data_IF_145540623114
#
_entry.id   IF_145540623114
#
_cell.length_a   1.000
_cell.length_b   1.000
_cell.length_c   1.000
_cell.angle_alpha   90.00
_cell.angle_beta   90.00
_cell.angle_gamma   90.00
#
_symmetry.space_group_name_H-M   'P 1'
#
loop_
_entity.id
_entity.type
_entity.pdbx_description
1 polymer ?
#
# COMPACT_ATOMS: atom_id res chain seq x y z
N UNK A 1 18.89 7.23 -40.70
CA UNK A 1 18.53 8.57 -39.09
C UNK A 1 17.66 8.83 -39.35
N UNK A 2 16.66 8.81 -38.57
CA UNK A 2 15.31 9.54 -38.43
C UNK A 2 15.60 10.91 -36.95
N UNK A 3 15.42 12.12 -37.35
CA UNK A 3 15.84 12.89 -36.85
C UNK A 3 15.04 13.25 -35.86
N UNK A 4 14.88 13.01 -34.42
CA UNK A 4 14.20 13.74 -33.14
C UNK A 4 12.83 14.38 -33.61
N UNK A 5 11.64 14.52 -33.62
CA UNK A 5 10.65 15.28 -33.28
C UNK A 5 10.77 16.32 -32.50
N UNK A 6 10.39 17.32 -32.59
CA UNK A 6 10.91 18.23 -32.01
C UNK A 6 10.33 18.24 -30.49
N UNK A 7 9.07 17.34 -30.40
CA UNK A 7 8.20 17.04 -28.95
C UNK A 7 9.34 16.28 -28.50
N UNK A 8 9.97 14.58 -28.62
CA UNK A 8 10.57 14.16 -28.70
C UNK A 8 12.22 14.51 -28.03
N UNK A 9 12.31 15.95 -28.48
CA UNK A 9 13.85 16.88 -28.21
C UNK A 9 12.97 17.64 -26.60
N UNK A 10 12.33 18.32 -27.01
CA UNK A 10 11.39 18.49 -25.40
C UNK A 10 11.38 17.45 -24.16
N UNK A 11 10.80 16.26 -24.31
CA UNK A 11 10.81 16.06 -23.34
C UNK A 11 11.92 15.00 -22.91
N UNK A 12 13.11 14.40 -23.64
CA UNK A 12 14.52 14.18 -23.34
C UNK A 12 14.88 15.32 -22.55
N UNK A 13 14.90 16.76 -22.97
CA UNK A 13 15.64 17.41 -22.15
C UNK A 13 14.89 18.34 -20.80
N UNK A 14 13.30 17.85 -20.94
CA UNK A 14 12.73 18.14 -19.15
C UNK A 14 13.28 16.98 -18.83
N UNK A 15 13.41 15.57 -18.84
CA UNK A 15 13.62 14.62 -18.13
C UNK A 15 15.49 14.64 -17.47
N UNK A 16 16.29 15.06 -18.76
CA UNK A 16 17.29 15.44 -17.94
C UNK A 16 17.30 16.37 -17.06
N UNK A 17 16.71 17.85 -17.09
CA UNK A 17 16.37 18.97 -15.59
C UNK A 17 15.46 18.07 -14.66
N UNK A 18 14.78 17.19 -14.80
CA UNK A 18 14.42 16.01 -13.92
C UNK A 18 14.97 15.68 -12.83
N UNK A 19 16.05 14.73 -13.47
CA UNK A 19 17.35 14.17 -13.25
C UNK A 19 18.24 14.88 -12.79
N UNK A 20 18.35 15.87 -13.00
CA UNK A 20 19.64 17.09 -12.05
C UNK A 20 18.75 17.71 -11.38
N UNK A 21 17.53 17.98 -10.91
CA UNK A 21 16.76 18.82 -9.94
C UNK A 21 16.91 17.48 -8.71
N UNK A 22 16.59 16.37 -9.01
CA UNK A 22 16.57 15.41 -8.00
C UNK A 22 18.19 14.84 -7.78
N UNK A 23 19.42 15.31 -8.48
CA UNK A 23 21.14 14.75 -7.69
C UNK A 23 20.92 16.29 -7.26
N UNK A 24 20.40 17.40 -7.17
CA UNK A 24 20.61 18.88 -6.38
C UNK A 24 20.12 18.84 -5.03
N UNK A 25 19.18 18.13 -4.93
CA UNK A 25 18.15 17.23 -3.68
C UNK A 25 18.64 16.27 -3.00
N UNK A 26 19.95 15.22 -3.93
CA UNK A 26 20.66 13.96 -2.74
C UNK A 26 20.64 14.41 -1.74
N UNK A 27 21.51 15.54 -0.94
CA UNK A 27 22.23 15.38 0.29
C UNK A 27 21.12 15.25 1.33
N UNK A 28 19.98 16.35 0.88
CA UNK A 28 18.80 16.88 1.57
C UNK A 28 17.81 15.54 1.92
N UNK A 29 17.11 14.64 0.36
CA UNK A 29 16.86 13.41 0.49
C UNK A 29 17.76 12.54 1.59
N UNK A 30 18.99 12.32 1.83
CA UNK A 30 19.80 11.02 2.19
C UNK A 30 19.51 11.89 4.01
N UNK A 31 19.49 12.64 3.92
CA UNK A 31 19.47 13.67 5.68
C UNK A 31 18.10 13.08 6.22
N UNK A 32 16.85 13.13 5.14
CA UNK A 32 15.74 13.33 5.80
C UNK A 32 15.07 11.30 5.91
N UNK A 33 15.62 10.92 4.92
CA UNK A 33 15.72 9.63 5.06
C UNK A 33 16.24 8.89 6.50
N UNK A 34 17.72 9.32 6.70
CA UNK A 34 18.38 8.72 7.55
C UNK A 34 17.60 9.47 8.86
N UNK A 35 16.79 10.73 9.27
CA UNK A 35 16.22 10.98 10.13
C UNK A 35 14.82 10.13 10.69
N UNK A 36 14.13 9.64 9.35
CA UNK A 36 12.89 9.61 9.47
C UNK A 36 13.13 8.21 9.95
N UNK A 37 14.37 6.93 9.50
CA UNK A 37 14.85 5.82 9.98
C UNK A 37 15.10 5.63 11.61
N UNK A 38 16.13 6.83 11.93
CA UNK A 38 16.50 6.97 13.24
C UNK A 38 15.39 7.02 14.30
N UNK A 39 14.30 7.85 13.66
CA UNK A 39 12.96 8.16 14.92
C UNK A 39 11.70 7.21 13.89
N UNK A 40 11.98 5.90 14.77
CA UNK A 40 10.64 5.16 14.08
C UNK A 40 9.43 5.66 15.05
N UNK A 41 8.36 6.06 14.03
CA UNK A 41 6.91 6.90 14.84
C UNK A 41 5.82 5.37 14.21
N UNK A 42 4.62 5.23 15.44
CA UNK A 42 4.23 3.89 14.70
C UNK A 42 2.74 4.86 13.78
N UNK A 43 2.10 4.08 13.40
CA UNK A 43 1.09 4.28 12.63
C UNK A 43 -0.06 5.41 13.59
N UNK A 44 -0.52 6.80 12.88
CA UNK A 44 -1.18 7.41 13.74
C UNK A 44 -0.15 8.88 14.37
N UNK A 45 1.20 8.40 15.06
CA UNK A 45 1.80 8.79 15.86
C UNK A 45 3.34 9.64 15.33
N UNK A 46 3.06 9.53 13.79
CA UNK A 46 4.01 10.04 12.84
C UNK A 46 4.55 11.50 12.85
N UNK A 47 4.54 11.91 13.68
CA UNK A 47 4.91 13.49 13.78
C UNK A 47 5.90 14.13 13.91
N UNK A 48 7.17 13.46 13.70
CA UNK A 48 8.15 14.22 13.47
C UNK A 48 8.29 13.97 11.75
N UNK A 49 8.21 12.80 11.23
CA UNK A 49 8.20 11.98 9.94
C UNK A 49 7.31 13.39 9.25
N UNK A 50 6.08 13.04 9.39
CA UNK A 50 5.31 14.11 8.90
C UNK A 50 5.56 15.79 8.78
N UNK A 51 5.98 16.12 9.87
CA UNK A 51 6.46 17.08 10.38
C UNK A 51 7.45 17.62 9.51
N UNK A 52 8.96 17.35 9.64
CA UNK A 52 9.70 17.02 8.53
C UNK A 52 9.20 17.43 7.21
N UNK A 53 8.89 16.49 6.45
CA UNK A 53 8.41 16.32 4.98
C UNK A 53 7.57 17.13 5.08
N UNK A 54 6.86 18.37 5.59
CA UNK A 54 6.13 19.54 5.39
C UNK A 54 6.71 20.38 5.96
N UNK A 55 7.68 20.65 6.45
CA UNK A 55 8.88 21.95 6.53
C UNK A 55 9.36 21.74 5.30
N UNK A 56 10.08 20.63 4.55
CA UNK A 56 11.08 20.49 3.96
C UNK A 56 10.29 21.13 2.17
N UNK A 57 8.88 20.85 2.11
CA UNK A 57 8.27 21.04 1.41
C UNK A 57 7.85 22.22 0.90
N UNK A 58 7.32 23.06 2.17
CA UNK A 58 7.42 24.46 2.19
C UNK A 58 8.53 25.46 2.30
N UNK A 59 10.06 25.25 2.57
CA UNK A 59 11.01 25.75 2.27
C UNK A 59 11.34 25.50 0.70
N UNK A 60 10.77 24.83 -0.03
CA UNK A 60 10.88 24.01 -1.57
C UNK A 60 9.95 25.18 -2.17
N UNK A 61 8.71 25.74 -1.29
CA UNK A 61 8.08 26.35 -2.14
C UNK A 61 6.23 25.85 -2.75
N UNK A 62 6.53 24.31 -1.46
CA UNK A 62 5.15 23.90 -1.66
C UNK A 62 4.25 24.84 -0.83
N UNK A 63 2.51 25.20 -1.27
CA UNK A 63 1.43 25.57 -0.08
C UNK A 63 1.35 24.04 0.74
N UNK A 64 1.23 24.08 1.67
CA UNK A 64 1.18 22.96 2.95
C UNK A 64 0.18 22.57 3.67
N UNK A 65 -0.67 22.29 3.54
CA UNK A 65 -1.64 21.69 4.75
C UNK A 65 -1.20 20.35 5.42
N UNK A 66 -1.35 20.65 7.01
CA UNK A 66 -0.53 19.53 7.84
C UNK A 66 -2.01 19.78 8.64
N UNK A 67 -2.17 18.38 8.86
CA UNK A 67 -3.44 17.48 9.45
C UNK A 67 -4.13 17.34 8.30
N UNK A 68 -3.75 17.30 7.12
CA UNK A 68 -4.85 17.45 5.94
C UNK A 68 -5.95 16.10 6.01
N UNK A 69 -7.16 16.19 5.39
CA UNK A 69 -7.86 15.16 5.80
C UNK A 69 -8.60 14.65 7.11
N UNK A 70 -8.33 15.49 7.91
CA UNK A 70 -8.86 15.07 9.30
C UNK A 70 -7.67 14.43 9.86
N UNK A 71 -6.59 13.92 9.70
CA UNK A 71 -5.69 12.66 9.87
C UNK A 71 -4.20 14.06 10.52
N UNK A 72 -4.21 13.77 11.79
CA UNK A 72 -2.96 14.84 12.58
C UNK A 72 -1.76 14.85 11.59
N UNK A 73 -1.55 13.24 11.16
CA UNK A 73 -0.12 13.27 11.01
C UNK A 73 -0.18 13.45 9.23
N UNK A 74 -1.37 13.53 8.11
CA UNK A 74 -1.06 13.43 7.18
C UNK A 74 -0.84 15.21 6.84
N UNK A 75 -0.18 15.30 5.52
CA UNK A 75 -0.50 16.32 5.09
C UNK A 75 -0.41 16.89 3.06
N UNK A 76 -1.15 17.72 2.74
CA UNK A 76 -1.10 18.07 1.26
C UNK A 76 -0.34 18.86 0.97
N UNK A 77 0.70 19.01 0.46
CA UNK A 77 1.77 19.73 -0.30
C UNK A 77 1.24 20.00 -2.05
N UNK A 78 1.12 21.63 -2.38
CA UNK A 78 0.64 21.71 -3.65
C UNK A 78 1.35 22.55 -4.28
N UNK A 79 1.77 22.58 -5.32
CA UNK A 79 2.47 23.43 -6.23
C UNK A 79 2.36 23.58 -7.59
N UNK A 80 1.87 25.03 -8.70
CA UNK A 80 1.54 24.78 -9.62
C UNK A 80 0.07 25.05 -9.69
N UNK A 81 -0.18 25.35 -11.22
CA UNK A 81 -2.02 25.15 -11.40
C UNK A 81 -2.19 25.24 -12.95
N UNK A 82 -1.44 24.23 -13.42
CA UNK A 82 -1.27 23.43 -14.61
C UNK A 82 -2.45 22.80 -14.89
N UNK A 83 -3.10 22.12 -15.89
CA UNK A 83 -4.16 21.30 -16.14
C UNK A 83 -3.98 19.76 -15.86
N UNK A 84 -2.76 19.20 -16.17
CA UNK A 84 -2.18 17.89 -15.04
C UNK A 84 -2.00 17.92 -14.01
N UNK A 85 -3.19 17.61 -13.04
CA UNK A 85 -2.59 16.75 -11.98
C UNK A 85 -2.42 15.48 -11.35
N UNK A 86 -0.37 16.01 -10.70
CA UNK A 86 -0.04 14.76 -10.35
C UNK A 86 0.40 14.97 -9.27
N UNK A 87 0.21 13.11 -8.34
CA UNK A 87 0.17 13.23 -6.72
C UNK A 87 1.21 12.16 -6.69
N UNK A 88 2.40 12.59 -5.69
CA UNK A 88 3.42 11.70 -5.19
C UNK A 88 3.34 11.50 -3.89
N UNK A 89 2.73 10.46 -3.52
CA UNK A 89 2.77 9.94 -2.32
C UNK A 89 4.07 9.52 -1.31
N UNK A 90 3.95 9.95 -0.02
CA UNK A 90 4.85 9.44 1.16
C UNK A 90 4.68 9.03 1.79
N UNK A 91 4.83 7.91 2.31
CA UNK A 91 4.69 7.01 3.61
C UNK A 91 6.02 7.14 4.76
N UNK A 92 5.70 6.94 5.82
CA UNK A 92 6.51 7.22 6.87
C UNK A 92 6.80 6.39 8.45
N UNK A 93 5.47 5.80 8.33
CA UNK A 93 4.82 4.67 9.73
C UNK A 93 6.26 4.17 9.25
N UNK A 94 5.96 3.73 10.72
CA UNK A 94 7.39 2.13 11.21
C UNK A 94 6.51 1.61 11.77
N UNK A 95 6.93 -0.03 11.96
CA UNK A 95 6.53 -0.69 12.86
C UNK A 95 6.63 -1.14 13.91
N UNK A 96 5.82 -1.88 15.13
CA UNK A 96 6.25 -2.03 16.65
C UNK A 96 7.74 -3.18 16.80
N UNK A 97 8.43 -2.80 17.47
CA UNK A 97 9.64 -3.19 18.16
C UNK A 97 10.60 -3.18 16.62
N UNK A 98 11.20 -3.10 15.65
CA UNK A 98 11.52 -3.78 14.38
C UNK A 98 11.91 -2.23 13.58
N UNK A 99 11.03 -1.41 13.83
CA UNK A 99 11.32 -0.01 13.31
C UNK A 99 10.48 -0.37 11.82
N UNK A 100 11.76 0.99 10.69
CA UNK A 100 11.27 0.94 9.69
C UNK A 100 11.46 -0.33 8.83
N UNK A 101 11.20 -1.51 9.16
CA UNK A 101 11.22 -2.81 8.31
C UNK A 101 10.67 -2.87 6.79
N UNK A 102 9.87 -2.48 6.96
CA UNK A 102 8.87 -1.88 5.92
C UNK A 102 9.94 -0.74 4.80
N UNK A 103 10.80 -0.25 4.81
CA UNK A 103 11.16 1.17 4.61
C UNK A 103 10.59 2.54 4.38
N UNK A 104 10.00 2.62 4.99
CA UNK A 104 8.81 3.62 4.71
C UNK A 104 9.50 5.14 4.31
N UNK A 105 10.87 5.38 5.37
CA UNK A 105 11.75 6.14 5.46
C UNK A 105 12.60 7.06 3.76
N UNK A 106 12.32 5.52 3.00
CA UNK A 106 13.04 5.23 1.56
C UNK A 106 11.36 5.84 0.98
N UNK A 107 10.30 4.96 0.79
CA UNK A 107 9.35 5.94 0.24
C UNK A 107 8.81 7.24 0.42
N UNK A 108 8.87 7.80 1.32
CA UNK A 108 9.07 8.96 1.58
C UNK A 108 9.80 9.70 0.71
N UNK A 109 11.37 9.50 1.21
CA UNK A 109 12.00 10.05 0.06
C UNK A 109 11.88 10.33 -1.77
N UNK A 110 11.68 8.84 -2.19
CA UNK A 110 11.40 8.60 -3.19
C UNK A 110 10.54 9.34 -3.94
N UNK A 111 9.02 9.41 -3.09
CA UNK A 111 8.07 10.80 -3.58
C UNK A 111 8.42 12.03 -3.35
N UNK A 112 9.09 12.24 -2.49
CA UNK A 112 9.46 13.59 -2.22
C UNK A 112 11.05 13.91 -3.72
N UNK A 113 11.65 13.42 -3.68
CA UNK A 113 12.53 13.19 -4.85
C UNK A 113 11.83 13.52 -6.24
N UNK A 114 10.75 12.53 -6.12
CA UNK A 114 10.35 12.51 -7.33
C UNK A 114 9.42 13.94 -7.92
N UNK A 115 8.67 14.17 -6.98
CA UNK A 115 8.00 15.73 -6.89
C UNK A 115 8.73 16.69 -7.15
N UNK A 116 10.09 16.93 -6.14
CA UNK A 116 11.23 18.12 -6.55
C UNK A 116 11.70 17.63 -8.12
N UNK A 117 11.76 16.48 -8.35
CA UNK A 117 12.42 16.45 -9.78
C UNK A 117 11.69 16.84 -10.83
N UNK A 118 10.03 16.80 -10.89
CA UNK A 118 9.29 17.14 -11.50
C UNK A 118 9.26 18.82 -11.85
N UNK A 119 9.13 19.27 -10.59
CA UNK A 119 9.16 20.68 -10.20
C UNK A 119 10.14 21.36 -10.75
N UNK A 120 11.39 20.55 -11.06
CA UNK A 120 12.50 21.40 -11.56
C UNK A 120 12.52 21.35 -13.32
N UNK A 121 11.28 20.40 -13.63
CA UNK A 121 11.92 20.08 -14.96
C UNK A 121 10.95 20.99 -16.19
N UNK A 122 9.30 21.70 -15.52
CA UNK A 122 8.94 21.76 -15.82
C UNK A 122 7.64 23.40 -15.07
N UNK A 123 7.49 23.96 -15.97
CA UNK A 123 7.01 25.10 -15.54
C UNK A 123 5.59 24.80 -14.46
N UNK A 124 5.22 26.46 -13.27
CA UNK A 124 4.34 26.23 -12.71
C UNK A 124 3.03 25.78 -13.35
N UNK A 125 2.82 26.72 -14.81
CA UNK A 125 1.41 26.16 -15.65
C UNK A 125 1.29 25.27 -16.50
N UNK A 126 2.52 24.23 -16.44
CA UNK A 126 2.61 22.81 -16.77
C UNK A 126 1.33 22.26 -16.00
N UNK A 127 1.43 21.65 -14.77
CA UNK A 127 1.57 21.25 -13.73
C UNK A 127 0.94 21.45 -12.68
N UNK A 128 -0.28 20.81 -12.16
CA UNK A 128 -0.70 20.70 -10.29
C UNK A 128 0.03 19.67 -10.20
N UNK A 129 1.27 20.29 -9.44
CA UNK A 129 1.49 19.06 -8.39
C UNK A 129 1.65 19.18 -6.73
N UNK A 130 1.03 17.89 -6.60
CA UNK A 130 0.30 17.45 -5.24
C UNK A 130 2.12 16.48 -4.20
N UNK A 131 1.82 16.80 -3.35
CA UNK A 131 2.54 15.85 -2.71
C UNK A 131 1.68 15.17 -1.17
N UNK A 132 1.58 13.83 -1.22
CA UNK A 132 1.19 13.63 -0.30
C UNK A 132 1.58 12.76 0.64
N UNK A 133 1.74 13.29 2.20
CA UNK A 133 1.92 12.52 3.11
C UNK A 133 0.60 11.44 3.16
N UNK A 134 1.24 10.03 3.51
CA UNK A 134 0.05 9.35 3.46
C UNK A 134 0.40 8.69 4.58
N UNK A 135 -0.18 8.83 6.35
CA UNK A 135 0.40 7.76 7.28
C UNK A 135 -0.70 6.50 7.41
N UNK A 136 0.36 5.70 8.74
CA UNK A 136 -0.76 4.71 8.82
C UNK A 136 -1.03 3.31 8.16
N UNK A 137 -0.41 3.43 6.64
CA UNK A 137 -0.21 2.10 5.92
C UNK A 137 -0.03 1.05 6.74
N UNK A 138 0.72 0.79 7.65
CA UNK A 138 0.77 -0.69 8.24
C UNK A 138 0.05 -0.91 8.70
N UNK A 139 -1.50 -0.51 9.10
CA UNK A 139 -2.28 -0.68 10.34
C UNK A 139 -3.81 -0.45 9.76
N UNK A 140 -4.32 1.25 9.47
CA UNK A 140 -5.40 1.58 9.40
C UNK A 140 -5.75 1.84 8.29
N UNK A 141 -4.91 1.54 7.30
CA UNK A 141 -4.66 2.15 5.87
C UNK A 141 -4.96 3.48 5.54
N UNK A 142 -4.28 4.47 6.17
CA UNK A 142 -4.61 6.22 5.99
C UNK A 142 -5.37 6.79 4.81
N UNK A 143 -4.68 6.01 3.73
CA UNK A 143 -4.89 6.43 2.66
C UNK A 143 -6.51 6.13 1.50
N UNK A 144 -7.26 4.93 2.77
CA UNK A 144 -8.84 4.59 2.46
C UNK A 144 -9.66 6.13 3.15
N UNK A 145 -8.95 6.72 4.28
CA UNK A 145 -9.51 7.30 5.03
C UNK A 145 -9.26 8.99 4.58
N UNK A 146 -8.17 9.04 3.64
CA UNK A 146 -7.48 10.30 2.72
C UNK A 146 -8.75 10.71 1.52
N UNK A 147 -8.63 9.16 0.95
CA UNK A 147 -9.71 8.81 -0.15
C UNK A 147 -11.25 9.24 0.29
N UNK A 148 -11.93 8.83 1.42
CA UNK A 148 -13.15 9.15 1.91
C UNK A 148 -13.13 10.96 2.54
N UNK A 149 -12.36 11.36 2.37
CA UNK A 149 -12.57 12.92 2.90
C UNK A 149 -11.70 13.41 1.64
N UNK A 150 -11.48 13.19 0.02
CA UNK A 150 -11.48 13.72 -1.15
C UNK A 150 -10.12 13.76 -1.49
N UNK A 151 -8.79 13.27 -0.87
CA UNK A 151 -7.69 14.01 -1.07
C UNK A 151 -7.42 13.37 -2.68
N UNK A 152 -8.01 12.32 -3.12
CA UNK A 152 -7.58 12.68 -4.70
C UNK A 152 -8.68 12.99 -5.70
N UNK A 153 -9.41 13.51 -5.38
CA UNK A 153 -10.08 14.70 -6.03
C UNK A 153 -9.41 14.98 -7.08
N UNK A 154 -9.83 15.35 -8.52
CA UNK A 154 -9.13 15.96 -9.37
C UNK A 154 -7.38 15.57 -9.98
N UNK A 155 -7.34 14.66 -9.24
CA UNK A 155 -5.66 13.87 -9.14
C UNK A 155 -6.03 13.03 -10.66
N UNK A 156 -4.93 13.45 -11.60
CA UNK A 156 -4.98 12.89 -13.01
C UNK A 156 -4.25 11.58 -12.46
N UNK A 157 -2.97 11.07 -12.08
CA UNK A 157 -2.82 10.15 -11.61
C UNK A 157 -1.45 9.81 -10.51
N UNK A 158 -1.15 8.79 -9.38
CA UNK A 158 -0.88 8.61 -8.45
C UNK A 158 0.65 7.91 -8.53
N UNK A 159 1.71 8.52 -7.38
CA UNK A 159 2.88 7.83 -8.16
C UNK A 159 3.40 7.51 -6.47
N UNK A 160 3.59 6.99 -6.27
CA UNK A 160 4.61 5.94 -5.15
C UNK A 160 5.50 4.91 -6.25
N UNK A 161 6.41 4.09 -5.03
CA UNK A 161 6.94 3.27 -5.31
C UNK A 161 7.69 2.70 -3.76
N UNK A 162 8.13 1.37 -3.69
CA UNK A 162 8.34 1.11 -2.28
C UNK A 162 9.84 -0.21 -2.55
N UNK A 163 10.20 0.36 -1.32
CA UNK A 163 11.88 -0.67 -1.45
C UNK A 163 11.27 -2.10 -1.03
N UNK A 164 12.44 -2.88 -1.70
CA UNK A 164 12.08 -4.74 -1.55
C UNK A 164 13.21 -4.62 -2.03
N UNK A 165 13.35 -6.52 -2.01
CA UNK A 165 14.73 -7.41 -2.58
C UNK A 165 14.61 -7.04 -4.26
N UNK A 166 13.77 -7.22 -4.83
CA UNK A 166 13.62 -6.63 -6.74
C UNK A 166 13.27 -5.59 -6.95
N UNK A 167 13.73 -5.67 -8.05
CA UNK A 167 12.69 -4.02 -8.77
C UNK A 167 11.46 -5.24 -9.56
N UNK A 168 10.45 -4.75 -9.28
CA UNK A 168 8.75 -5.16 -9.73
C UNK A 168 8.28 -3.81 -10.62
N UNK A 169 7.76 -3.95 -11.76
CA UNK A 169 7.36 -2.62 -12.07
C UNK A 169 5.83 -2.50 -11.89
N UNK A 170 4.89 -3.68 -11.92
CA UNK A 170 3.42 -3.62 -11.44
C UNK A 170 3.17 -4.78 -10.81
N UNK A 171 3.81 -4.88 -9.31
CA UNK A 171 3.51 -6.02 -9.00
C UNK A 171 2.14 -6.40 -8.02
N UNK A 172 1.41 -7.59 -8.09
CA UNK A 172 0.07 -7.91 -7.73
C UNK A 172 -0.17 -7.36 -6.87
N UNK A 173 -1.22 -7.34 -6.14
CA UNK A 173 -0.84 -6.88 -4.85
C UNK A 173 -2.81 -7.32 -3.78
N UNK A 174 -2.51 -8.29 -3.18
CA UNK A 174 -3.56 -8.41 -2.21
C UNK A 174 -4.50 -8.02 -1.92
N UNK A 175 -5.58 -7.59 -1.84
CA UNK A 175 -6.93 -6.99 -1.47
C UNK A 175 -7.14 -7.97 -0.12
N UNK A 176 -6.87 -7.46 1.54
CA UNK A 176 -7.27 -8.30 2.75
C UNK A 176 -8.82 -7.21 3.28
N UNK A 177 -9.47 -8.36 3.54
CA UNK A 177 -10.21 -8.33 4.94
C UNK A 177 -9.77 -9.22 5.99
N UNK A 178 -10.02 -8.43 6.98
CA UNK A 178 -9.88 -9.13 8.35
C UNK A 178 -10.87 -9.27 9.83
N UNK A 179 -11.59 -10.28 10.09
CA UNK A 179 -12.01 -10.42 11.25
C UNK A 179 -11.94 -11.07 12.48
N UNK A 180 -12.04 -10.62 13.39
CA UNK A 180 -12.48 -11.33 14.99
C UNK A 180 -14.23 -12.16 14.73
N UNK A 181 -13.82 -13.43 15.14
CA UNK A 181 -15.35 -14.30 15.22
C UNK A 181 -15.20 -14.86 16.81
N UNK A 182 -16.33 -14.23 16.98
CA UNK A 182 -16.82 -15.20 19.19
C UNK A 182 -17.95 -15.99 18.56
N UNK A 183 -18.19 -17.30 19.27
CA UNK A 183 -18.84 -18.04 19.25
C UNK A 183 -19.31 -18.16 20.62
N UNK A 184 -20.60 -18.08 21.20
CA UNK A 184 -20.98 -17.71 22.77
C UNK A 184 -21.68 -18.89 22.87
N UNK A 185 -21.63 -19.73 23.77
CA UNK A 185 -22.76 -20.79 24.23
C UNK A 185 -23.17 -21.19 25.36
N UNK A 186 -22.63 -22.41 25.78
CA UNK A 186 -23.35 -22.44 27.34
C UNK A 186 -22.83 -23.09 27.99
N UNK A 187 -22.11 -23.19 29.22
CA UNK A 187 -21.42 -23.75 30.47
C UNK A 187 -21.85 -24.99 30.84
N UNK A 188 -21.43 -26.35 30.53
CA UNK A 188 -21.63 -27.43 31.25
C UNK A 188 -20.85 -28.33 32.21
N UNK A 189 -21.00 -28.92 32.87
CA UNK A 189 -19.85 -30.11 33.12
C UNK A 189 -19.58 -31.29 32.09
N UNK A 190 -18.78 -31.36 31.55
CA UNK A 190 -18.68 -32.37 30.26
C UNK A 190 -18.81 -33.74 30.73
N UNK A 191 -18.38 -34.39 31.91
CA UNK A 191 -18.67 -35.59 32.20
C UNK A 191 -20.15 -36.05 32.96
N UNK A 192 -20.54 -35.07 33.26
CA UNK A 192 -22.08 -35.02 34.40
C UNK A 192 -23.26 -34.86 33.77
N UNK A 193 -23.47 -33.36 33.12
CA UNK A 193 -24.77 -33.33 32.39
C UNK A 193 -24.25 -32.49 31.02
N UNK A 194 -23.34 -33.00 29.86
CA UNK A 194 -23.04 -32.53 28.68
C UNK A 194 -23.71 -31.94 27.22
N UNK A 195 -25.41 -32.89 27.75
CA UNK A 195 -26.54 -32.66 27.38
C UNK A 195 -27.21 -31.03 27.25
N UNK A 196 -26.83 -30.13 28.55
CA UNK A 196 -27.42 -29.16 28.46
C UNK A 196 -26.11 -28.18 28.57
N UNK A 197 -25.22 -28.30 27.55
CA UNK A 197 -24.45 -27.38 27.38
C UNK A 197 -24.30 -27.11 26.01
N UNK A 198 -23.96 -25.97 25.28
CA UNK A 198 -23.54 -25.63 23.87
C UNK A 198 -22.19 -25.31 23.93
N UNK A 199 -21.09 -25.93 23.19
CA UNK A 199 -20.17 -26.06 23.04
C UNK A 199 -19.84 -25.30 21.77
N UNK A 200 -18.96 -23.89 22.22
CA UNK A 200 -18.69 -22.75 21.45
C UNK A 200 -17.35 -23.17 20.88
N UNK A 201 -16.62 -23.81 21.43
CA UNK A 201 -15.29 -24.03 20.71
C UNK A 201 -15.31 -25.13 19.10
N UNK A 202 -16.58 -26.17 19.81
CA UNK A 202 -17.03 -27.43 18.84
C UNK A 202 -17.78 -26.25 17.51
N UNK A 203 -18.31 -25.55 17.96
CA UNK A 203 -18.50 -24.42 16.45
C UNK A 203 -17.51 -23.90 15.89
N UNK A 204 -16.02 -23.46 16.65
CA UNK A 204 -15.55 -22.52 15.82
C UNK A 204 -14.14 -23.60 15.62
N UNK A 205 -13.98 -24.57 16.04
CA UNK A 205 -13.43 -25.41 15.22
C UNK A 205 -14.45 -26.46 14.42
N UNK A 206 -15.59 -26.59 13.60
CA UNK A 206 -16.49 -27.01 12.57
C UNK A 206 -16.40 -25.97 11.68
N UNK A 207 -16.34 -24.34 11.81
CA UNK A 207 -16.07 -23.54 10.96
C UNK A 207 -14.77 -23.61 10.23
N UNK A 208 -13.48 -23.79 11.14
CA UNK A 208 -12.37 -24.19 10.82
C UNK A 208 -11.65 -24.94 9.73
N UNK A 209 -12.69 -26.19 10.20
CA UNK A 209 -12.93 -27.06 9.11
C UNK A 209 -13.05 -27.27 7.79
N UNK A 210 -14.32 -26.55 8.10
CA UNK A 210 -15.15 -26.18 6.75
C UNK A 210 -14.51 -25.05 5.96
N UNK A 211 -13.64 -24.32 6.38
CA UNK A 211 -12.79 -23.17 5.85
C UNK A 211 -11.73 -24.12 5.21
N UNK A 212 -11.19 -25.19 5.93
CA UNK A 212 -9.84 -26.34 5.63
C UNK A 212 -10.07 -26.67 3.99
N UNK A 213 -11.60 -27.51 4.13
CA UNK A 213 -12.36 -27.72 2.92
C UNK A 213 -12.58 -27.15 1.90
N UNK A 214 -13.07 -25.71 2.24
CA UNK A 214 -13.08 -24.59 1.26
C UNK A 214 -11.64 -24.10 0.40
N UNK A 215 -10.94 -24.10 1.11
CA UNK A 215 -9.86 -23.88 0.11
C UNK A 215 -9.34 -24.82 -1.29
N UNK A 216 -10.11 -26.04 -1.34
CA UNK A 216 -10.35 -26.77 -2.59
C UNK A 216 -10.42 -26.12 -3.59
N UNK A 217 -11.67 -25.16 -3.37
CA UNK A 217 -12.52 -24.37 -4.19
C UNK A 217 -12.01 -23.42 -4.15
N UNK A 218 -10.78 -22.49 -3.93
CA UNK A 218 -10.53 -21.14 -3.88
C UNK A 218 -9.83 -20.93 -4.85
N UNK A 219 -9.48 -20.01 -5.70
CA UNK A 219 -8.46 -19.60 -6.90
C UNK A 219 -7.07 -19.61 -6.01
N UNK A 220 -6.14 -19.82 -6.64
CA UNK A 220 -4.59 -19.91 -6.84
C UNK A 220 -4.49 -18.36 -6.16
N UNK A 221 -4.85 -17.57 -6.59
CA UNK A 221 -4.76 -16.45 -6.23
C UNK A 221 -5.64 -15.62 -4.88
N UNK A 222 -5.94 -16.48 -3.77
CA UNK A 222 -6.79 -16.51 -2.69
C UNK A 222 -5.87 -16.83 -1.61
N UNK A 223 -6.21 -16.19 -0.52
CA UNK A 223 -5.66 -16.70 0.61
C UNK A 223 -7.03 -16.97 1.68
N UNK A 224 -6.84 -17.96 2.56
CA UNK A 224 -7.82 -17.47 4.01
C UNK A 224 -7.16 -18.41 4.85
N UNK A 225 -6.67 -17.28 6.18
CA UNK A 225 -5.70 -17.56 7.31
C UNK A 225 -6.85 -17.25 8.32
N UNK A 226 -6.08 -18.40 9.67
CA UNK A 226 -6.55 -17.89 11.15
C UNK A 226 -6.17 -18.88 11.73
N UNK A 227 -6.44 -18.31 13.28
CA UNK A 227 -6.20 -18.85 14.64
C UNK A 227 -7.23 -18.83 15.56
N UNK A 228 -7.15 -19.73 16.68
CA UNK A 228 -8.31 -19.59 17.09
C UNK A 228 -7.47 -18.73 19.03
N UNK A 229 -7.97 -17.89 19.02
CA UNK A 229 -7.23 -16.86 20.14
C UNK A 229 -7.94 -17.02 21.76
N UNK A 230 -8.79 -18.03 21.53
CA UNK A 230 -9.46 -18.30 22.64
C UNK A 230 -10.28 -19.32 22.63
N UNK A 231 -10.28 -20.57 23.48
CA UNK A 231 -11.01 -21.85 23.39
C UNK A 231 -11.34 -22.61 24.73
N UNK A 232 -11.57 -21.78 25.38
CA UNK A 232 -12.17 -22.00 26.77
C UNK A 232 -11.19 -22.08 27.54
N UNK A 233 -11.60 -22.44 28.91
CA UNK A 233 -10.13 -22.27 29.89
C UNK A 233 -10.32 -23.83 30.94
N UNK A 234 -10.54 -24.60 30.41
CA UNK A 234 -11.23 -26.25 31.64
C UNK A 234 -11.25 -27.02 30.16
N UNK A 235 -10.56 -28.16 30.48
CA UNK A 235 -10.49 -29.37 29.67
C UNK A 235 -12.07 -30.19 30.07
N UNK A 236 -12.52 -30.10 31.25
CA UNK A 236 -13.59 -30.62 31.97
C UNK A 236 -14.62 -29.93 32.08
N UNK A 237 -14.61 -28.86 31.28
CA UNK A 237 -15.79 -28.28 31.32
C UNK A 237 -16.23 -27.13 29.65
N UNK A 238 -17.36 -27.70 29.41
CA UNK A 238 -17.97 -27.61 27.75
C UNK A 238 -17.90 -26.09 27.45
N UNK A 239 -17.10 -25.69 27.05
CA UNK A 239 -16.72 -23.75 26.57
C UNK A 239 -17.98 -23.38 25.74
N UNK A 240 -18.05 -22.40 27.15
CA UNK A 240 -19.12 -21.36 26.27
C UNK A 240 -18.48 -20.27 25.46
N UNK A 241 -17.37 -20.41 25.95
CA UNK A 241 -17.09 -19.01 24.44
C UNK A 241 -16.28 -19.44 23.46
N UNK A 242 -15.82 -19.07 22.53
CA UNK A 242 -14.57 -18.98 21.87
C UNK A 242 -13.81 -18.02 20.54
N UNK A 243 -13.00 -17.99 20.67
CA UNK A 243 -12.54 -16.67 19.77
C UNK A 243 -11.71 -16.79 18.90
N UNK A 244 -11.71 -16.17 18.20
CA UNK A 244 -11.05 -16.30 16.34
C UNK A 244 -10.52 -15.29 15.71
N UNK A 245 -9.72 -15.01 14.93
CA UNK A 245 -8.74 -13.65 14.06
C UNK A 245 -9.01 -14.51 12.77
N UNK A 246 -8.95 -14.35 12.02
CA UNK A 246 -9.07 -15.03 10.17
C UNK A 246 -8.85 -13.60 9.26
N UNK A 247 -8.27 -14.22 8.38
CA UNK A 247 -8.50 -12.94 7.17
C UNK A 247 -8.09 -13.27 5.98
N UNK A 248 -9.21 -12.95 4.67
CA UNK A 248 -9.13 -13.02 3.70
C UNK A 248 -8.71 -12.33 2.81
N UNK A 249 -7.89 -13.03 1.83
CA UNK A 249 -6.94 -12.04 0.39
C UNK A 249 -7.57 -12.94 -0.44
N UNK A 250 -7.30 -11.70 -1.89
CA UNK A 250 -7.31 -11.99 -3.15
C UNK A 250 -6.65 -11.01 -3.49
N UNK A 251 -6.79 -11.30 -5.18
CA UNK A 251 -6.28 -10.29 -6.20
C UNK A 251 -7.16 -9.84 -7.23
N UNK A 252 -8.41 -10.29 -7.06
CA UNK A 252 -9.32 -9.83 -7.76
C UNK A 252 -10.33 -9.12 -6.52
N UNK A 253 -10.90 -7.84 -6.63
CA UNK A 253 -11.63 -7.01 -5.54
C UNK A 253 -13.58 -7.71 -5.76
N UNK A 254 -13.78 -8.03 -6.70
CA UNK A 254 -15.23 -8.93 -7.04
C UNK A 254 -15.25 -10.30 -6.59
N UNK A 255 -13.70 -11.07 -6.39
CA UNK A 255 -13.45 -12.55 -6.29
C UNK A 255 -13.48 -12.70 -4.35
N UNK A 256 -12.56 -10.97 -3.76
CA UNK A 256 -12.80 -10.98 -2.57
C UNK A 256 -13.97 -11.04 -1.58
N UNK A 257 -14.50 -10.22 -2.42
CA UNK A 257 -15.97 -10.43 -1.91
C UNK A 257 -16.87 -11.67 -2.05
N UNK A 258 -16.76 -12.58 -2.93
CA UNK A 258 -17.27 -14.05 -3.27
C UNK A 258 -16.63 -14.73 -1.93
N UNK A 259 -15.15 -14.20 -1.79
CA UNK A 259 -14.57 -15.33 -0.71
C UNK A 259 -15.03 -15.01 0.27
N UNK A 260 -15.14 -13.88 1.03
CA UNK A 260 -15.46 -13.44 2.59
C UNK A 260 -17.05 -14.26 2.48
N UNK A 261 -17.93 -14.09 1.97
CA UNK A 261 -19.25 -14.15 1.28
C UNK A 261 -19.18 -15.77 1.57
N UNK A 262 -18.16 -16.80 1.33
CA UNK A 262 -17.96 -18.13 1.33
C UNK A 262 -17.22 -18.27 2.77
N UNK A 263 -16.00 -17.63 3.12
CA UNK A 263 -16.08 -17.64 4.46
C UNK A 263 -17.09 -17.45 5.68
N UNK A 264 -18.06 -16.60 4.97
CA UNK A 264 -19.09 -16.11 6.70
C UNK A 264 -20.13 -17.56 6.58
N UNK A 265 -20.03 -17.87 5.73
CA UNK A 265 -21.14 -19.58 5.12
C UNK A 265 -20.36 -20.27 6.03
N UNK A 266 -19.26 -20.98 6.60
CA UNK A 266 -17.85 -21.38 6.80
C UNK A 266 -18.49 -21.03 8.17
N UNK A 267 -18.48 -19.74 8.85
CA UNK A 267 -18.34 -19.40 10.37
C UNK A 267 -19.97 -19.94 10.49
N UNK A 268 -21.24 -19.74 10.16
CA UNK A 268 -22.74 -19.67 10.27
C UNK A 268 -22.76 -21.41 9.84
N UNK A 269 -22.03 -22.16 9.38
CA UNK A 269 -22.02 -23.68 9.26
C UNK A 269 -21.38 -23.95 11.05
N UNK A 270 -20.48 -23.55 11.61
CA UNK A 270 -19.97 -23.67 12.87
C UNK A 270 -21.18 -23.33 13.94
N UNK A 271 -22.21 -22.41 13.88
CA UNK A 271 -22.92 -22.18 15.00
C UNK A 271 -24.16 -22.83 14.59
N UNK A 272 -24.70 -23.11 13.57
CA UNK A 272 -25.84 -24.15 13.25
C UNK A 272 -25.87 -25.63 13.65
N UNK A 273 -24.09 -26.08 13.50
CA UNK A 273 -23.56 -27.41 13.99
C UNK A 273 -23.80 -27.35 15.49
N UNK A 274 -23.57 -26.20 15.86
CA UNK A 274 -23.01 -26.99 17.72
C UNK A 274 -24.44 -25.94 18.26
N UNK A 275 -25.65 -25.09 17.59
CA UNK A 275 -26.16 -24.12 18.68
C UNK A 275 -25.68 -23.18 18.98
N UNK A 276 -24.51 -22.91 19.11
CA UNK A 276 -23.53 -21.33 19.56
C UNK A 276 -23.98 -20.40 18.93
N UNK A 277 -24.33 -19.12 19.33
CA UNK A 277 -24.05 -17.65 18.76
C UNK A 277 -23.05 -17.62 18.44
N UNK A 278 -22.84 -16.78 16.74
CA UNK A 278 -22.26 -16.39 16.03
C UNK A 278 -22.15 -15.18 16.27
N UNK A 279 -21.00 -14.08 16.42
CA UNK A 279 -20.85 -12.90 15.94
C UNK A 279 -19.53 -12.42 15.16
N UNK A 280 -19.78 -12.03 14.00
CA UNK A 280 -18.45 -11.78 13.15
C UNK A 280 -18.30 -10.41 12.76
N UNK A 281 -17.02 -9.68 13.48
CA UNK A 281 -16.40 -8.13 13.37
C UNK A 281 -15.81 -7.99 12.42
N UNK A 282 -15.80 -7.71 11.76
CA UNK A 282 -15.16 -7.25 10.32
C UNK A 282 -14.48 -6.26 10.46
N UNK A 283 -13.38 -5.85 10.25
CA UNK A 283 -11.90 -4.96 9.93
C UNK A 283 -13.35 -3.85 9.19
N UNK A 284 -12.78 -2.58 9.93
CA UNK A 284 -13.34 -0.90 8.91
C UNK A 284 -12.12 -0.63 8.27
N UNK A 285 -11.18 -1.18 8.06
CA UNK A 285 -9.89 -1.01 7.46
C UNK A 285 -9.83 -2.15 6.13
N UNK A 286 -10.07 -1.93 5.20
CA UNK A 286 -10.10 -2.89 4.33
C UNK A 286 -8.81 -2.33 2.99
N UNK A 287 -8.16 -3.10 3.01
CA UNK A 287 -7.03 -2.73 1.28
C UNK A 287 -7.55 -3.42 0.71
N UNK A 288 -7.61 -2.54 -0.82
CA UNK A 288 -8.31 -3.42 -1.83
C UNK A 288 -7.08 -3.80 -3.04
N UNK A 289 -6.91 -5.03 -3.63
CA UNK A 289 -6.08 -5.21 -4.11
C UNK A 289 -5.70 -4.12 -5.28
N UNK A 290 -4.00 -4.05 -5.42
CA UNK A 290 -3.93 -3.36 -6.45
C UNK A 290 -3.93 -3.53 -8.00
N UNK A 291 -4.76 -2.10 -8.48
CA UNK A 291 -5.17 -1.78 -9.94
C UNK A 291 -4.14 -0.98 -10.75
N UNK A 292 -2.86 -1.64 -10.62
CA UNK A 292 -1.95 -1.26 -11.38
C UNK A 292 -2.26 -0.89 -12.90
N UNK A 293 -2.36 0.90 -12.83
CA UNK A 293 -2.04 1.11 -14.26
C UNK A 293 -0.95 1.05 -15.10
N UNK A 294 -0.93 0.04 -16.42
CA UNK A 294 -0.31 -0.30 -17.25
C UNK A 294 0.84 0.28 -18.24
N UNK A 295 -0.07 1.31 -18.53
CA UNK A 295 0.59 2.33 -19.28
C UNK A 295 1.36 3.45 -18.73
N UNK A 296 1.03 3.98 -17.42
CA UNK A 296 1.88 4.56 -16.46
C UNK A 296 3.35 3.91 -16.14
N UNK A 297 2.61 1.91 -15.41
CA UNK A 297 4.07 1.30 -15.11
C UNK A 297 5.03 1.08 -16.13
N UNK A 298 4.51 0.86 -17.15
CA UNK A 298 5.48 0.96 -18.31
C UNK A 298 6.07 1.84 -19.09
N UNK A 299 6.13 3.37 -18.41
CA UNK A 299 6.84 4.23 -19.05
C UNK A 299 7.60 4.61 -17.88
N UNK A 300 7.09 3.99 -16.94
CA UNK A 300 8.57 3.85 -15.63
C UNK A 300 9.42 2.91 -15.57
N UNK A 301 9.14 2.10 -15.84
CA UNK A 301 9.88 0.90 -16.24
C UNK A 301 10.75 1.46 -17.11
N UNK A 302 10.29 2.14 -18.54
CA UNK A 302 11.08 2.19 -19.86
C UNK A 302 12.10 3.30 -18.88
N UNK A 303 11.72 4.24 -18.07
CA UNK A 303 13.10 5.12 -17.69
C UNK A 303 13.82 4.78 -17.03
N UNK A 304 13.19 3.72 -15.85
CA UNK A 304 14.28 3.19 -14.70
C UNK A 304 15.23 1.72 -15.67
N UNK A 305 15.07 1.22 -16.68
CA UNK A 305 15.82 0.62 -17.35
C UNK A 305 16.64 1.30 -18.18
N UNK A 306 16.87 2.14 -18.36
CA UNK A 306 17.35 3.21 -18.94
C UNK A 306 18.50 3.98 -17.99
N UNK A 307 18.09 3.98 -16.85
CA UNK A 307 19.18 3.95 -15.70
C UNK A 307 19.91 2.64 -15.12
N UNK A 308 19.56 1.68 -15.88
CA UNK A 308 20.28 0.58 -15.50
C UNK A 308 19.05 -0.62 -14.51
N UNK A 309 18.04 -0.49 -14.05
CA UNK A 309 17.31 -0.86 -13.04
C UNK A 309 16.60 -2.15 -13.98
N UNK A 310 16.85 -3.13 -13.28
CA UNK A 310 16.43 -4.64 -14.23
C UNK A 310 15.05 -5.33 -13.34
N UNK A 311 14.01 -5.71 -13.96
CA UNK A 311 12.71 -5.74 -13.68
C UNK A 311 12.40 -7.39 -13.59
N UNK A 312 11.79 -7.83 -12.62
CA UNK A 312 11.48 -8.99 -12.70
C UNK A 312 10.32 -9.99 -13.27
N UNK A 313 9.83 -10.84 -13.74
CA UNK A 313 8.41 -11.20 -13.96
C UNK A 313 8.18 -12.41 -13.24
N UNK A 314 7.50 -11.53 -12.24
CA UNK A 314 7.31 -12.53 -11.05
C UNK A 314 6.08 -13.41 -11.28
N UNK A 315 5.80 -14.48 -10.25
CA UNK A 315 4.17 -14.86 -10.63
C UNK A 315 3.36 -14.51 -9.94
N UNK A 316 2.10 -14.68 -10.50
CA UNK A 316 1.09 -13.50 -9.46
C UNK A 316 0.42 -14.17 -8.00
N UNK A 317 0.88 -14.91 -7.32
CA UNK A 317 0.51 -15.59 -6.38
C UNK A 317 0.85 -15.31 -5.12
N UNK A 318 2.30 -14.53 -5.26
CA UNK A 318 3.62 -14.43 -4.25
C UNK A 318 3.90 -12.63 -3.89
N UNK A 319 2.72 -12.04 -3.29
CA UNK A 319 2.99 -10.64 -3.00
C UNK A 319 2.85 -10.06 -2.38
N UNK A 320 2.79 -8.96 -1.22
CA UNK A 320 2.09 -7.58 -0.12
C UNK A 320 0.57 -7.86 -0.44
N UNK A 321 0.52 -6.64 0.34
CA UNK A 321 -1.04 -5.66 0.90
C UNK A 321 -0.28 -4.24 1.00
N UNK A 322 -1.22 -3.45 0.06
CA UNK A 322 -1.37 -2.12 1.09
C UNK A 322 -2.29 -1.50 0.72
N UNK A 323 -2.43 -0.08 1.30
CA UNK A 323 -3.85 0.86 0.77
C UNK A 323 -3.90 1.46 -0.25
N UNK A 324 -2.40 1.81 -1.27
CA UNK A 324 -2.36 1.87 -2.06
C UNK A 324 -3.24 1.57 -3.48
N UNK A 325 -3.45 0.07 -2.91
CA UNK A 325 -4.83 -0.72 -3.81
C UNK A 325 -5.76 0.46 -3.68
N UNK A 326 -6.26 0.82 -2.29
CA UNK A 326 -7.56 1.94 -2.91
C UNK A 326 -7.35 2.96 -3.42
N UNK A 327 -6.12 3.44 -3.37
CA UNK A 327 -5.47 4.84 -4.35
C UNK A 327 -6.18 4.34 -5.92
N UNK A 328 -5.54 3.11 -6.12
CA UNK A 328 -5.62 2.70 -7.92
C UNK A 328 -6.94 2.23 -8.21
N UNK A 329 -8.21 2.24 -7.35
CA UNK A 329 -9.34 2.64 -7.57
C UNK A 329 -10.17 3.64 -7.78
N UNK A 330 -9.89 4.54 -7.53
CA UNK A 330 -10.19 6.08 -7.44
C UNK A 330 -8.98 7.03 -8.51
N UNK A 331 -7.78 6.58 -8.88
CA UNK A 331 -7.00 7.66 -9.55
C UNK A 331 -6.11 6.12 -10.14
N UNK A 332 -5.97 6.61 -11.64
CA UNK A 332 -4.57 6.20 -12.24
C UNK A 332 -3.09 6.03 -11.85
N UNK A 333 -2.97 4.77 -11.12
CA UNK A 333 -2.15 4.55 -10.03
C UNK A 333 -0.83 3.20 -9.98
N UNK A 334 0.40 3.90 -10.09
CA UNK A 334 1.55 2.99 -9.74
C UNK A 334 2.06 2.26 -8.33
N UNK A 335 2.42 1.46 -7.89
CA UNK A 335 2.94 1.21 -6.74
C UNK A 335 4.54 -0.04 -7.12
N UNK A 336 5.30 0.37 -8.28
CA UNK A 336 6.76 -0.48 -8.15
C UNK A 336 6.96 -1.04 -7.11
N UNK A 337 8.20 -2.16 -6.65
CA UNK A 337 9.16 -2.27 -5.92
C UNK A 337 9.92 -1.87 -6.96
N UNK A 338 11.59 -2.01 -5.72
CA UNK A 338 12.58 -1.29 -6.12
C UNK A 338 13.70 -1.80 -5.13
N UNK A 339 14.72 -2.71 -5.90
CA UNK A 339 15.80 -3.42 -5.32
C UNK A 339 16.31 -2.33 -4.41
N UNK A 340 16.97 -3.16 -2.96
CA UNK A 340 18.04 -1.93 -2.31
C UNK A 340 19.57 -1.93 -2.07
N UNK A 341 19.61 -3.44 -3.01
CA UNK A 341 20.91 -4.25 -2.81
C UNK A 341 21.42 -5.32 -1.62
N UNK A 342 20.64 -5.83 -1.05
CA UNK A 342 19.91 -6.83 -0.34
C UNK A 342 19.03 -7.39 -0.52
N UNK A 343 19.45 -8.51 0.23
CA UNK A 343 18.03 -9.74 -0.05
C UNK A 343 17.25 -10.36 1.31
N UNK A 344 17.33 -9.12 2.31
CA UNK A 344 16.67 -9.17 3.38
C UNK A 344 14.91 -9.18 2.91
N UNK A 345 14.39 -9.44 3.47
CA UNK A 345 12.46 -9.29 3.16
C UNK A 345 11.89 -8.18 4.21
N UNK A 346 11.13 -7.50 3.48
CA UNK A 346 9.85 -6.70 4.39
C UNK A 346 9.88 -7.11 5.53
N UNK A 347 9.52 -6.21 6.33
CA UNK A 347 9.17 -7.11 8.03
C UNK A 347 9.92 -7.68 8.86
N UNK A 348 11.26 -7.53 8.52
CA UNK A 348 12.49 -8.43 9.22
C UNK A 348 13.32 -7.21 9.76
N UNK A 349 14.05 -7.55 10.93
CA UNK A 349 15.01 -6.33 11.61
C UNK A 349 16.34 -6.66 10.43
N UNK A 350 16.38 -7.20 9.65
CA UNK A 350 17.58 -7.47 8.49
C UNK A 350 16.77 -6.03 7.27
N UNK A 351 15.81 -6.12 7.70
CA UNK A 351 15.49 -5.00 6.43
C UNK A 351 15.66 -3.63 6.84
N UNK A 352 15.06 -3.11 8.43
CA UNK A 352 15.35 -2.26 8.53
C UNK A 352 16.98 -1.53 8.42
N UNK A 353 17.90 -2.83 8.98
CA UNK A 353 19.34 -2.65 8.51
C UNK A 353 20.03 -2.12 7.10
N UNK A 354 18.49 -2.69 6.03
CA UNK A 354 19.17 -2.13 4.77
C UNK A 354 19.09 -1.14 4.61
N UNK A 355 17.76 -0.42 4.97
CA UNK A 355 16.83 0.56 4.44
C UNK A 355 17.48 1.70 5.01
N UNK A 356 18.57 1.75 5.68
CA UNK A 356 19.38 3.05 6.35
C UNK A 356 20.84 2.92 5.48
N UNK A 357 20.99 1.83 4.44
CA UNK A 357 22.52 1.96 4.08
C UNK A 357 22.44 2.79 2.87
N UNK A 358 23.97 3.75 2.33
CA UNK A 358 24.41 3.97 1.35
C UNK A 358 23.95 3.59 0.14
N UNK A 359 23.98 2.23 -0.06
CA UNK A 359 23.43 1.43 -1.11
C UNK A 359 21.89 1.92 -1.73
N UNK A 360 21.07 1.48 -0.31
CA UNK A 360 19.78 1.70 -0.56
C UNK A 360 19.48 3.32 -0.41
N UNK A 361 20.10 4.11 -0.19
CA UNK A 361 19.84 5.70 -0.22
C UNK A 361 20.02 6.08 -1.83
N UNK A 362 21.10 5.41 -2.67
CA UNK A 362 21.84 5.34 -3.72
C UNK A 362 20.28 5.05 -4.66
N UNK A 363 19.65 3.50 -4.09
CA UNK A 363 19.12 3.13 -4.66
C UNK A 363 17.54 3.86 -5.16
N UNK A 364 17.36 4.28 -4.29
CA UNK A 364 16.16 5.68 -3.95
C UNK A 364 16.54 6.52 -4.85
N UNK A 365 17.40 6.94 -4.81
CA UNK A 365 17.63 8.62 -5.52
C UNK A 365 17.84 8.05 -7.39
N UNK A 366 17.95 6.26 -7.80
CA UNK A 366 17.92 6.21 -8.91
C UNK A 366 15.86 5.94 -9.30
N UNK A 367 15.71 5.67 -8.06
CA UNK A 367 13.96 5.88 -8.13
C UNK A 367 13.34 7.36 -8.20
N UNK A 368 13.21 8.02 -7.52
CA UNK A 368 13.17 9.27 -7.42
C UNK A 368 13.44 10.02 -8.54
N UNK A 369 14.74 9.70 -9.48
CA UNK A 369 14.60 10.01 -10.97
C UNK A 369 13.38 9.70 -11.63
N UNK A 370 13.88 8.18 -12.04
CA UNK A 370 12.36 7.36 -12.30
C UNK A 370 11.00 8.22 -12.42
N UNK A 371 10.36 8.55 -11.00
CA UNK A 371 9.22 8.87 -11.00
C UNK A 371 9.28 9.74 -11.11
N UNK A 372 9.99 10.92 -11.26
CA UNK A 372 10.40 12.43 -11.98
C UNK A 372 9.78 12.30 -13.25
N UNK A 373 11.07 11.13 -14.24
CA UNK A 373 10.75 11.10 -15.80
C UNK A 373 9.54 10.38 -16.13
N UNK A 374 8.50 9.78 -15.38
CA UNK A 374 7.58 9.29 -15.52
C UNK A 374 6.48 10.56 -15.27
N UNK A 375 6.74 11.57 -14.19
CA UNK A 375 5.76 12.39 -14.34
C UNK A 375 6.20 13.66 -15.67
N UNK A 376 7.21 13.50 -15.96
CA UNK A 376 7.45 14.53 -17.12
C UNK A 376 6.80 13.93 -18.30
N UNK A 377 6.80 12.41 -18.54
CA UNK A 377 6.16 11.49 -19.74
C UNK A 377 4.36 12.51 -19.36
N UNK A 378 3.96 12.15 -18.16
CA UNK A 378 2.51 12.00 -17.68
C UNK A 378 2.31 13.48 -18.18
N UNK A 379 2.77 14.85 -18.10
CA UNK A 379 2.72 16.06 -18.13
C UNK A 379 2.73 16.47 -19.41
N UNK A 380 4.20 15.69 -20.19
CA UNK A 380 4.26 16.44 -21.41
C UNK A 380 3.89 15.56 -22.88
N UNK A 381 3.39 14.27 -22.72
CA UNK A 381 3.13 13.28 -23.39
C UNK A 381 1.60 12.95 -23.41
N UNK A 382 0.67 13.78 -23.49
CA UNK A 382 -0.95 14.17 -23.79
C UNK A 382 -1.48 12.60 -24.24
N UNK A 383 -0.94 11.97 -25.46
CA UNK A 383 -1.11 10.51 -25.43
C UNK A 383 -0.74 9.51 -24.34
N UNK A 384 -0.01 9.42 -23.89
CA UNK A 384 0.56 8.28 -22.59
C UNK A 384 -0.69 8.89 -21.49
N UNK A 385 -0.87 10.38 -21.36
CA UNK A 385 -2.02 10.35 -20.06
C UNK A 385 -3.50 9.31 -20.66
N UNK A 386 -3.84 10.59 -21.78
CA UNK A 386 -4.64 9.73 -22.53
C UNK A 386 -5.22 8.40 -22.17
N UNK A 387 -4.03 7.13 -22.48
CA UNK A 387 -4.21 5.56 -22.56
C UNK A 387 -4.12 5.77 -21.04
N UNK A 388 -3.58 6.20 -20.03
CA UNK A 388 -3.54 5.93 -18.73
C UNK A 388 -4.64 5.94 -18.27
N UNK A 389 -5.17 7.46 -18.34
CA UNK A 389 -6.96 7.60 -17.94
C UNK A 389 -8.20 6.71 -19.01
N UNK A 390 -7.65 6.22 -20.31
CA UNK A 390 -8.64 5.08 -20.74
C UNK A 390 -8.49 3.75 -20.60
N UNK A 391 -7.24 3.32 -20.01
CA UNK A 391 -6.81 2.11 -19.05
C UNK A 391 -8.26 1.72 -18.13
N UNK A 392 -7.77 2.73 -16.56
CA UNK A 392 -7.91 3.52 -15.57
C UNK A 392 -9.70 3.17 -15.69
N UNK A 393 -10.52 3.68 -16.20
CA UNK A 393 -11.78 4.07 -16.53
C UNK A 393 -12.50 2.70 -17.75
N UNK A 394 -11.39 1.25 -18.17
CA UNK A 394 -11.93 0.48 -18.74
C UNK A 394 -12.31 -0.49 -17.82
N UNK A 395 -11.16 -0.71 -16.42
CA UNK A 395 -11.44 -1.76 -15.38
C UNK A 395 -12.79 -1.11 -14.56
N UNK A 396 -13.83 -2.12 -15.19
CA UNK A 396 -15.10 -1.52 -13.92
C UNK A 396 -14.96 -1.87 -12.48
N UNK A 397 -15.21 -1.27 -11.58
CA UNK A 397 -15.20 -1.48 -9.84
C UNK A 397 -16.69 -2.34 -9.68
N UNK A 398 -16.65 -3.88 -9.09
CA UNK A 398 -17.47 -4.11 -9.27
C UNK A 398 -18.29 -3.82 -7.54
#
# INVERSE_FOLDING_TARGET
MTTPTTEGSLISRAKAAAQAAVGDARDELIEISREIHANPELAMEEKRASGLLARRLEQRGFAVERGAFGLETAFHARWGEGPVTLAYLCEYDALPEIGHACGHNLIATAGLGGALGLKGAVSPGAVTLIVLGTPAEEDIGGKAIMIARGAFEGVDAALIAHPAPFDIDAPPMYGVESCEVTYGGRAAHASVAPETGINALDGLVTAYQAIAQLRQHMRRDARVAGIITYGGSAHNVVPDRAEGRFEVRALRLAYLADLKARVIRCFEAGAQASGAELEVKWSEFVYEPMNNNMATAVAYKTNAENRGRKFLDIPVDSTGSSDMGNVSWVVPSIHPTFAIGAMALNHTPGFTQISATDAAHEAMLQVARGLAMTGVDLVLDADLLARAQAEFRGVPRP
#
